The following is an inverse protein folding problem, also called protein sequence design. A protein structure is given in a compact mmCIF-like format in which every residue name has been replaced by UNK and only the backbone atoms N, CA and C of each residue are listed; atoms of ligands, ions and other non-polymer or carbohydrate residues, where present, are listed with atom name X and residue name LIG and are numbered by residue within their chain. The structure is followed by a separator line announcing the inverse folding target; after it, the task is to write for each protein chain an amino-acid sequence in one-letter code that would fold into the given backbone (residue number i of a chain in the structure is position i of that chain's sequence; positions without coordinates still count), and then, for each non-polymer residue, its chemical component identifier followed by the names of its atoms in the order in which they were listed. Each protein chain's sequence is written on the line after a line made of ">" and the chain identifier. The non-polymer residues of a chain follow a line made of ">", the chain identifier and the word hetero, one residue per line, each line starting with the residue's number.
data_IF_956182673307
#
_entry.id   IF_956182673307
#
_cell.length_a   1.000
_cell.length_b   1.000
_cell.length_c   1.000
_cell.angle_alpha   90.00
_cell.angle_beta   90.00
_cell.angle_gamma   90.00
#
_symmetry.space_group_name_H-M   'P 1'
#
loop_
_entity.id
_entity.type
_entity.pdbx_description
1 polymer ?
#
# COMPACT_ATOMS: atom_id res chain seq x y z
N UNK A 1 43.91 12.66 57.40
CA UNK A 1 43.51 11.71 57.17
C UNK A 1 42.42 11.54 55.99
N UNK A 2 42.34 12.14 55.32
CA UNK A 2 41.51 12.93 54.53
C UNK A 2 40.78 12.22 52.85
N UNK A 3 41.87 11.43 52.97
CA UNK A 3 41.78 11.02 51.31
C UNK A 3 41.09 9.51 51.33
N UNK A 4 40.99 8.69 52.72
CA UNK A 4 40.22 7.93 51.99
C UNK A 4 38.49 8.08 52.50
N UNK A 5 38.47 9.07 52.94
CA UNK A 5 37.26 9.41 53.67
C UNK A 5 36.47 10.09 52.00
N UNK A 6 37.01 10.90 51.81
CA UNK A 6 36.71 11.37 50.44
C UNK A 6 36.35 9.41 49.14
N UNK A 7 37.10 9.04 49.16
CA UNK A 7 37.27 7.43 48.53
C UNK A 7 35.60 6.49 48.95
N UNK A 8 35.47 6.36 50.42
CA UNK A 8 34.35 5.82 50.64
C UNK A 8 33.42 6.92 50.74
N UNK A 9 33.12 7.84 51.02
CA UNK A 9 31.95 8.75 50.19
C UNK A 9 31.70 8.65 49.02
N UNK A 10 32.89 8.78 48.32
CA UNK A 10 32.38 8.57 46.28
C UNK A 10 31.86 7.28 46.18
N UNK A 11 32.37 6.33 47.07
CA UNK A 11 31.78 4.93 46.79
C UNK A 11 30.33 4.57 47.27
N UNK A 12 30.07 5.48 48.67
CA UNK A 12 28.47 5.14 48.95
C UNK A 12 27.74 5.88 48.51
N UNK A 13 28.25 7.47 47.98
CA UNK A 13 27.28 7.95 46.67
C UNK A 13 27.12 7.65 45.48
N UNK A 14 28.27 6.20 44.86
CA UNK A 14 28.07 5.67 44.39
C UNK A 14 27.33 4.33 44.08
N UNK A 15 27.08 3.55 45.61
CA UNK A 15 26.07 2.54 46.09
C UNK A 15 24.58 3.31 45.82
N UNK A 16 24.35 4.43 46.21
CA UNK A 16 23.24 4.72 46.48
C UNK A 16 22.56 5.32 45.25
N UNK A 17 23.44 5.72 43.73
CA UNK A 17 23.24 5.72 42.95
C UNK A 17 22.67 4.66 41.87
N UNK A 18 23.41 3.32 42.37
CA UNK A 18 22.64 2.17 42.05
C UNK A 18 21.79 1.01 43.01
N UNK A 19 21.43 2.00 44.23
CA UNK A 19 20.06 1.54 44.92
C UNK A 19 18.62 1.92 44.06
N UNK A 20 18.90 2.10 43.01
CA UNK A 20 17.32 2.04 42.34
C UNK A 20 17.24 1.12 42.18
N UNK A 21 16.24 0.01 43.05
CA UNK A 21 15.98 -0.96 43.12
C UNK A 21 16.17 -1.42 41.23
N UNK A 22 16.75 -2.67 41.12
CA UNK A 22 16.87 -2.97 39.55
C UNK A 22 15.32 -3.72 39.30
N UNK A 23 14.13 -2.96 38.97
CA UNK A 23 12.71 -3.44 38.58
C UNK A 23 13.01 -4.27 37.76
N UNK A 24 12.80 -5.79 38.32
CA UNK A 24 12.65 -6.70 37.54
C UNK A 24 11.73 -6.69 36.19
N UNK A 25 10.19 -6.11 36.69
CA UNK A 25 9.77 -5.56 36.06
C UNK A 25 9.77 -4.28 34.72
N UNK A 26 10.34 -3.38 35.22
CA UNK A 26 11.10 -2.50 34.18
C UNK A 26 12.05 -3.36 33.39
N UNK A 27 13.03 -4.16 33.21
CA UNK A 27 13.94 -4.95 32.75
C UNK A 27 12.95 -5.77 31.85
N UNK A 28 11.77 -6.98 32.29
CA UNK A 28 11.25 -7.72 31.74
C UNK A 28 10.61 -6.81 30.30
N UNK A 29 10.33 -5.83 30.43
CA UNK A 29 9.02 -5.03 29.52
C UNK A 29 10.00 -4.04 28.59
N UNK A 30 11.59 -3.75 29.16
CA UNK A 30 12.35 -3.54 27.87
C UNK A 30 12.58 -4.40 26.95
N UNK A 31 12.94 -5.67 27.50
CA UNK A 31 12.98 -6.59 26.67
C UNK A 31 11.91 -6.91 25.58
N UNK A 32 10.57 -6.66 26.40
CA UNK A 32 9.36 -7.02 25.37
C UNK A 32 9.43 -5.75 24.74
N UNK A 33 8.96 -4.75 24.71
CA UNK A 33 9.95 -3.82 23.63
C UNK A 33 10.28 -4.10 23.02
N UNK A 34 11.93 -4.66 23.06
CA UNK A 34 12.63 -4.85 21.49
C UNK A 34 12.28 -6.07 21.35
N UNK A 35 11.70 -6.81 21.52
CA UNK A 35 11.23 -8.03 20.92
C UNK A 35 9.98 -7.42 19.87
N UNK A 36 8.97 -6.43 20.40
CA UNK A 36 7.89 -5.86 20.07
C UNK A 36 8.36 -5.42 18.89
N UNK A 37 9.74 -4.49 19.26
CA UNK A 37 9.86 -3.35 17.63
C UNK A 37 10.42 -4.20 16.51
N UNK A 38 11.28 -5.59 16.79
CA UNK A 38 11.56 -6.38 15.79
C UNK A 38 10.45 -6.71 14.85
N UNK A 39 9.61 -7.29 15.74
CA UNK A 39 8.60 -7.82 15.44
C UNK A 39 7.57 -6.54 13.85
N UNK A 40 7.41 -5.92 15.07
CA UNK A 40 7.11 -4.42 14.00
C UNK A 40 7.77 -4.17 12.72
N UNK A 41 9.49 -4.08 12.58
CA UNK A 41 10.33 -3.75 11.57
C UNK A 41 10.08 -4.75 10.69
N UNK A 42 9.59 -6.20 10.82
CA UNK A 42 9.67 -7.22 10.45
C UNK A 42 7.89 -6.70 9.49
N UNK A 43 7.03 -6.50 10.08
CA UNK A 43 5.92 -6.22 9.46
C UNK A 43 5.64 -4.92 8.97
N UNK A 44 6.39 -4.37 9.28
CA UNK A 44 6.18 -3.15 8.06
C UNK A 44 7.24 -2.77 6.67
N UNK A 45 7.85 -3.81 6.70
CA UNK A 45 9.01 -3.78 5.57
C UNK A 45 8.09 -4.44 4.90
N UNK A 46 7.33 -5.61 5.48
CA UNK A 46 6.00 -6.70 4.55
C UNK A 46 4.81 -5.46 3.97
N UNK A 47 4.59 -4.53 4.69
CA UNK A 47 3.36 -3.58 4.44
C UNK A 47 4.31 -2.69 3.34
N UNK A 48 5.19 -2.29 3.59
CA UNK A 48 5.57 -1.37 2.57
C UNK A 48 5.94 -1.80 1.19
N UNK A 49 6.23 -3.08 1.21
CA UNK A 49 6.47 -3.96 0.29
C UNK A 49 5.05 -3.95 -0.31
N UNK A 50 4.29 -4.60 0.32
CA UNK A 50 2.79 -4.61 -0.31
C UNK A 50 2.41 -3.04 -0.96
N UNK A 51 2.66 -2.03 -0.47
CA UNK A 51 2.26 -0.87 -0.95
C UNK A 51 2.96 -0.24 -1.81
N UNK A 52 4.02 -0.75 -1.95
CA UNK A 52 5.02 -0.45 -3.67
C UNK A 52 4.61 -1.32 -4.80
N UNK A 53 4.21 -2.66 -4.47
CA UNK A 53 3.76 -3.55 -5.55
C UNK A 53 1.87 -2.79 -5.91
N UNK A 54 1.12 -2.67 -4.87
CA UNK A 54 -0.32 -2.08 -5.46
C UNK A 54 0.29 -0.80 -5.74
N UNK A 55 1.02 0.46 -5.62
CA UNK A 55 1.29 1.09 -6.36
C UNK A 55 1.56 1.06 -8.02
N UNK A 56 2.46 -0.16 -7.63
CA UNK A 56 2.84 -0.26 -9.19
C UNK A 56 2.21 -0.76 -10.20
N UNK A 57 1.27 -2.09 -9.38
CA UNK A 57 -0.19 -2.08 -10.61
C UNK A 57 -1.10 -1.10 -10.81
N UNK A 58 -1.38 -0.27 -9.88
CA UNK A 58 -2.07 1.03 -9.91
C UNK A 58 -1.61 1.64 -11.01
N UNK A 59 -0.73 2.31 -10.90
CA UNK A 59 -0.39 2.67 -12.33
C UNK A 59 -0.06 1.65 -13.80
N UNK A 60 0.23 0.49 -13.72
CA UNK A 60 -0.45 -0.14 -15.32
C UNK A 60 -1.50 -0.36 -15.53
N UNK A 61 -2.56 -0.59 -14.18
CA UNK A 61 -3.76 -0.23 -14.51
C UNK A 61 -4.47 0.98 -15.01
N UNK A 62 -3.82 2.48 -13.89
CA UNK A 62 -4.22 3.46 -14.97
C UNK A 62 -3.87 4.07 -16.22
N UNK A 63 -2.72 3.10 -16.56
CA UNK A 63 -1.78 3.79 -18.37
C UNK A 63 -2.87 2.70 -19.49
N UNK A 64 -3.29 1.54 -18.60
CA UNK A 64 -4.21 0.78 -20.05
C UNK A 64 -5.74 1.84 -19.88
N UNK A 65 -6.05 1.92 -18.61
CA UNK A 65 -7.14 2.95 -18.78
C UNK A 65 -7.15 3.96 -19.64
N UNK A 66 -5.94 4.67 -19.35
CA UNK A 66 -5.87 5.99 -20.43
C UNK A 66 -5.65 5.55 -21.77
N UNK A 67 -4.96 4.27 -22.35
CA UNK A 67 -4.82 4.09 -23.56
C UNK A 67 -6.35 4.11 -23.89
N UNK A 68 -7.01 2.80 -23.23
CA UNK A 68 -8.53 2.89 -23.63
C UNK A 68 -9.14 3.92 -23.69
N UNK A 69 -9.04 5.27 -23.14
CA UNK A 69 -10.04 6.28 -23.30
C UNK A 69 -9.25 6.79 -24.75
N UNK A 70 -8.18 6.74 -24.48
CA UNK A 70 -7.60 7.56 -25.45
C UNK A 70 -7.83 7.55 -26.93
N UNK A 71 -8.03 6.04 -27.23
CA UNK A 71 -8.74 4.81 -28.46
C UNK A 71 -10.37 5.18 -28.11
N UNK A 72 -10.46 5.41 -27.37
CA UNK A 72 -12.16 6.00 -27.23
C UNK A 72 -12.32 7.01 -27.82
N UNK A 73 -11.37 7.86 -27.60
CA UNK A 73 -11.83 9.82 -27.73
C UNK A 73 -11.78 9.51 -29.63
N UNK A 74 -10.41 9.39 -30.21
CA UNK A 74 -9.96 9.09 -31.23
C UNK A 74 -10.55 8.59 -32.23
N UNK A 75 -11.82 7.23 -31.94
CA UNK A 75 -12.67 6.90 -32.42
C UNK A 75 -14.08 7.77 -32.85
N UNK A 76 -14.21 8.73 -31.89
CA UNK A 76 -15.74 9.31 -31.36
C UNK A 76 -15.55 10.45 -32.14
N UNK A 77 -13.53 11.23 -32.51
CA UNK A 77 -13.61 12.45 -33.24
C UNK A 77 -13.98 12.00 -34.25
N UNK A 78 -13.20 10.88 -34.83
CA UNK A 78 -13.56 10.07 -36.14
C UNK A 78 -14.83 9.78 -36.68
N UNK A 79 -15.86 8.98 -35.77
CA UNK A 79 -17.16 9.09 -36.21
C UNK A 79 -17.58 10.79 -36.35
N UNK A 80 -17.31 11.20 -35.51
CA UNK A 80 -18.33 12.79 -35.09
C UNK A 80 -17.28 13.59 -36.77
N UNK A 81 -16.46 13.61 -37.35
CA UNK A 81 -16.11 13.88 -38.42
C UNK A 81 -16.97 13.13 -39.94
N UNK A 82 -16.93 11.46 -39.33
CA UNK A 82 -17.60 10.84 -40.30
C UNK A 82 -19.27 11.49 -40.69
N UNK A 83 -20.04 11.94 -39.86
CA UNK A 83 -21.19 12.13 -39.62
C UNK A 83 -21.30 13.62 -40.44
N UNK A 84 -20.20 14.87 -39.75
CA UNK A 84 -20.41 15.86 -40.32
C UNK A 84 -20.27 15.78 -41.95
N UNK A 85 -19.11 14.89 -42.46
CA UNK A 85 -19.00 14.89 -43.78
C UNK A 85 -20.42 13.91 -44.26
N UNK A 86 -20.89 13.12 -43.90
CA UNK A 86 -22.28 12.14 -44.77
C UNK A 86 -23.15 13.86 -44.86
N UNK A 87 -23.17 14.45 -43.86
CA UNK A 87 -24.17 15.75 -43.73
C UNK A 87 -24.17 16.37 -45.07
N UNK A 88 -23.03 17.27 -45.19
CA UNK A 88 -22.44 17.43 -46.57
C UNK A 88 -22.63 16.88 -47.47
N UNK A 89 -22.17 15.99 -47.58
CA UNK A 89 -22.22 14.54 -49.19
C UNK A 89 -23.99 14.37 -49.29
N UNK A 90 -25.00 14.83 -48.29
CA UNK A 90 -25.79 14.63 -48.81
C UNK A 90 -26.90 16.03 -49.35
N UNK A 91 -25.97 17.21 -48.67
CA UNK A 91 -26.51 18.31 -49.22
C UNK A 91 -26.06 18.49 -50.40
N UNK A 92 -25.21 18.15 -50.52
CA UNK A 92 -24.23 19.12 -52.65
C UNK A 92 -24.36 18.03 -53.22
N UNK A 93 -24.40 16.42 -52.85
CA UNK A 93 -24.41 15.51 -54.03
C UNK A 93 -22.81 15.24 -54.52
N UNK A 94 -22.31 15.73 -53.55
CA UNK A 94 -20.37 15.18 -53.96
C UNK A 94 -20.15 13.81 -53.63
N UNK A 95 -20.36 13.15 -54.97
CA UNK A 95 -19.01 12.00 -54.62
C UNK A 95 -17.77 11.93 -53.76
N UNK A 96 -17.06 12.84 -54.03
CA UNK A 96 -15.90 12.69 -53.41
C UNK A 96 -15.97 13.11 -52.13
N UNK A 97 -16.95 13.73 -51.46
CA UNK A 97 -17.23 14.33 -49.98
C UNK A 97 -18.23 12.89 -49.21
N UNK A 98 -18.90 11.89 -50.22
CA UNK A 98 -19.40 11.00 -49.58
C UNK A 98 -18.08 9.70 -49.31
N UNK A 99 -17.24 9.78 -50.65
CA UNK A 99 -15.80 9.12 -50.11
C UNK A 99 -15.31 9.23 -48.87
N UNK A 100 -14.82 10.70 -48.90
CA UNK A 100 -14.41 10.71 -47.59
C UNK A 100 -14.89 10.35 -46.50
N UNK A 101 -15.86 10.91 -46.81
CA UNK A 101 -17.13 10.26 -45.32
C UNK A 101 -17.05 8.59 -44.60
N UNK A 102 -17.10 7.58 -46.14
CA UNK A 102 -16.54 6.36 -45.50
C UNK A 102 -15.07 6.25 -45.38
N UNK A 103 -14.05 7.18 -45.88
CA UNK A 103 -12.73 6.55 -45.21
C UNK A 103 -12.54 7.02 -43.56
N UNK A 104 -13.77 8.11 -43.27
CA UNK A 104 -13.26 8.73 -41.91
C UNK A 104 -14.14 7.62 -40.87
N UNK A 105 -15.48 6.70 -41.83
CA UNK A 105 -16.08 5.89 -40.83
C UNK A 105 -15.28 4.97 -40.50
N UNK A 106 -14.12 4.11 -41.51
CA UNK A 106 -13.28 3.04 -41.65
C UNK A 106 -11.87 3.51 -40.64
N UNK A 107 -11.46 4.83 -40.22
CA UNK A 107 -10.80 5.18 -39.80
C UNK A 107 -11.49 4.95 -38.35
N UNK A 108 -12.97 5.56 -37.76
CA UNK A 108 -13.31 4.98 -36.80
C UNK A 108 -13.48 3.77 -36.67
N UNK A 109 -13.74 3.00 -37.38
CA UNK A 109 -14.07 1.53 -36.44
C UNK A 109 -12.72 0.77 -36.63
N UNK A 110 -11.55 1.21 -37.36
CA UNK A 110 -10.46 0.57 -37.03
C UNK A 110 -9.90 0.79 -35.66
N UNK A 111 -10.29 2.35 -35.17
CA UNK A 111 -9.38 2.71 -33.84
C UNK A 111 -10.14 2.13 -32.73
N UNK A 112 -11.53 1.56 -33.61
CA UNK A 112 -12.47 1.09 -32.02
C UNK A 112 -12.30 -0.85 -32.30
N UNK A 113 -11.88 -1.02 -33.25
CA UNK A 113 -11.30 -2.47 -33.55
C UNK A 113 -9.87 -2.55 -34.62
N UNK A 114 -9.02 -3.00 -33.23
CA UNK A 114 -7.96 -3.45 -34.03
C UNK A 114 -8.05 -4.83 -34.59
N UNK A 115 -8.03 -5.05 -35.31
CA UNK A 115 -8.40 -6.38 -35.70
C UNK A 115 -6.70 -7.37 -35.64
N UNK A 116 -5.82 -6.07 -35.73
CA UNK A 116 -4.15 -7.01 -36.36
C UNK A 116 -3.54 -7.04 -35.13
N UNK A 117 -4.22 -5.88 -34.11
CA UNK A 117 -3.36 -5.74 -32.83
C UNK A 117 -3.84 -6.63 -31.76
N UNK A 118 -3.29 -6.74 -30.73
CA UNK A 118 -3.75 -7.29 -29.14
C UNK A 118 -4.45 -5.89 -28.57
N UNK A 119 -5.17 -4.82 -29.47
CA UNK A 119 -4.78 -3.66 -28.51
C UNK A 119 -6.62 -3.35 -29.19
N UNK A 120 -6.98 -4.01 -28.42
CA UNK A 120 -9.16 -3.71 -29.58
C UNK A 120 -9.51 -3.46 -28.04
N UNK A 121 -10.44 -2.19 -28.15
CA UNK A 121 -11.06 -1.54 -26.87
C UNK A 121 -11.71 -2.67 -25.99
N UNK A 122 -12.25 -3.73 -26.65
CA UNK A 122 -12.48 -4.88 -25.63
C UNK A 122 -11.18 -5.77 -24.78
N UNK A 123 -10.50 -5.94 -25.48
CA UNK A 123 -9.48 -6.26 -25.08
C UNK A 123 -8.83 -5.96 -24.05
N UNK A 124 -8.16 -4.28 -24.20
CA UNK A 124 -8.03 -3.30 -23.27
C UNK A 124 -8.56 -3.40 -22.25
N UNK A 125 -10.07 -3.71 -22.50
CA UNK A 125 -11.09 -3.05 -21.24
C UNK A 125 -10.82 -4.50 -20.28
N UNK A 126 -10.74 -5.71 -21.10
CA UNK A 126 -10.72 -7.33 -20.47
C UNK A 126 -8.91 -6.71 -19.81
N UNK A 127 -8.08 -6.23 -20.04
CA UNK A 127 -6.59 -6.41 -19.58
C UNK A 127 -7.26 -5.27 -17.90
N UNK A 128 -7.44 -4.23 -18.80
CA UNK A 128 -7.62 -3.58 -17.79
C UNK A 128 -8.44 -4.04 -16.20
N UNK A 129 -9.74 -4.70 -16.17
CA UNK A 129 -10.27 -5.44 -15.05
C UNK A 129 -9.44 -6.23 -14.97
N UNK A 130 -9.02 -7.48 -15.42
CA UNK A 130 -7.71 -8.35 -14.65
C UNK A 130 -6.90 -7.63 -14.08
N UNK A 131 -6.01 -6.41 -14.63
CA UNK A 131 -5.03 -6.05 -14.05
C UNK A 131 -5.31 -5.16 -12.52
N UNK A 132 -6.34 -4.35 -12.44
CA UNK A 132 -7.32 -4.03 -11.54
C UNK A 132 -7.88 -5.23 -10.07
N UNK A 133 -8.10 -6.71 -10.43
CA UNK A 133 -8.24 -7.82 -9.85
C UNK A 133 -6.51 -8.22 -9.35
N UNK A 134 -6.02 -8.21 -9.48
CA UNK A 134 -4.54 -8.32 -9.08
C UNK A 134 -4.05 -7.17 -8.14
N UNK A 135 -4.20 -6.38 -8.50
CA UNK A 135 -4.46 -4.69 -8.03
C UNK A 135 -4.57 -5.10 -6.58
N UNK A 136 -6.09 -5.73 -6.96
CA UNK A 136 -7.04 -5.39 -5.31
C UNK A 136 -6.80 -6.32 -4.68
N UNK A 137 -5.96 -7.48 -5.11
CA UNK A 137 -5.22 -8.53 -4.15
C UNK A 137 -4.54 -7.98 -3.22
N UNK A 138 -3.29 -7.12 -3.92
CA UNK A 138 -2.30 -6.46 -3.54
C UNK A 138 -2.86 -4.85 -2.42
N UNK A 139 -3.65 -4.73 -2.59
CA UNK A 139 -4.51 -3.59 -1.43
C UNK A 139 -4.87 -4.41 -0.17
N UNK A 140 -5.45 -5.33 -0.74
CA UNK A 140 -5.68 -6.22 0.04
C UNK A 140 -4.86 -6.48 1.36
N UNK A 141 -3.78 -7.44 0.65
CA UNK A 141 -2.59 -7.52 1.80
C UNK A 141 -1.94 -6.20 2.18
N UNK A 142 -2.29 -5.15 1.72
CA UNK A 142 -1.43 -3.89 2.38
C UNK A 142 -2.30 -3.70 3.32
N UNK A 143 -3.64 -3.33 3.50
CA UNK A 143 -4.37 -2.86 4.27
C UNK A 143 -4.64 -4.04 5.73
N UNK A 144 -4.24 -5.70 5.45
CA UNK A 144 -4.54 -6.13 6.68
C UNK A 144 -3.17 -6.08 6.97
N UNK A 145 -2.05 -5.95 6.44
CA UNK A 145 -0.28 -5.38 6.99
C UNK A 145 -0.65 -4.23 7.67
N UNK A 146 -1.33 -2.75 7.48
CA UNK A 146 -1.46 -1.92 8.15
C UNK A 146 -1.91 -2.07 9.11
N UNK A 147 -3.05 -2.80 9.82
CA UNK A 147 -3.63 -3.35 10.76
C UNK A 147 -3.16 -3.63 11.64
N UNK A 148 -1.83 -4.52 10.88
CA UNK A 148 -0.88 -5.45 12.02
C UNK A 148 0.16 -4.50 12.13
N UNK A 149 0.81 -3.71 11.82
CA UNK A 149 1.64 -2.70 12.10
C UNK A 149 0.97 -1.59 13.32
N UNK A 150 -0.31 -1.26 13.30
CA UNK A 150 -0.93 -0.43 14.52
C UNK A 150 -1.38 -0.94 15.31
N UNK A 151 -1.54 -2.15 15.27
CA UNK A 151 -2.02 -2.90 16.56
C UNK A 151 -0.15 -3.19 17.14
N UNK A 152 0.79 -3.61 16.89
CA UNK A 152 1.95 -4.02 17.43
C UNK A 152 2.14 -2.26 17.95
N UNK A 153 1.89 -0.99 17.02
CA UNK A 153 2.23 -0.03 17.92
C UNK A 153 2.00 -0.04 19.35
N UNK A 154 0.24 -0.03 19.14
CA UNK A 154 -0.42 0.07 20.75
C UNK A 154 0.58 -1.23 21.41
N UNK A 155 0.32 -2.23 21.01
CA UNK A 155 1.03 -3.50 22.07
C UNK A 155 2.37 -2.30 22.97
N UNK A 156 3.42 -1.53 22.00
CA UNK A 156 4.43 -0.94 22.37
C UNK A 156 3.74 -0.10 23.24
N UNK A 157 3.17 0.79 23.43
CA UNK A 157 2.44 1.87 24.14
C UNK A 157 1.96 1.35 24.88
N UNK A 158 0.96 -0.01 25.04
CA UNK A 158 1.30 -0.39 26.66
C UNK A 158 1.71 -1.11 27.47
N UNK A 159 3.41 -1.82 26.47
CA UNK A 159 3.94 -1.90 27.79
C UNK A 159 5.17 -1.00 28.15
N UNK A 160 4.84 0.33 27.53
CA UNK A 160 5.65 1.44 27.88
C UNK A 160 5.16 1.63 29.51
N UNK A 161 3.54 2.62 29.36
CA UNK A 161 2.68 2.66 30.10
C UNK A 161 2.56 1.59 31.40
N UNK A 162 3.10 0.12 31.03
CA UNK A 162 3.39 -0.75 32.01
C UNK A 162 3.97 -0.45 32.47
N UNK A 163 5.60 0.15 32.28
CA UNK A 163 6.51 0.43 32.89
C UNK A 163 6.87 1.91 34.02
N UNK A 164 6.04 2.83 33.34
CA UNK A 164 5.46 3.76 33.95
C UNK A 164 4.49 3.79 35.27
N UNK A 165 3.77 2.88 35.03
CA UNK A 165 2.25 2.38 36.30
C UNK A 165 3.10 1.69 37.19
N UNK A 166 3.90 0.76 36.81
CA UNK A 166 4.31 -0.47 37.50
C UNK A 166 3.20 -1.32 37.62
N UNK A 167 2.10 -1.30 36.58
CA UNK A 167 0.71 -2.48 36.61
C UNK A 167 1.42 -3.25 35.89
N UNK A 168 1.39 -4.68 36.08
CA UNK A 168 1.59 -5.77 35.11
C UNK A 168 0.58 -5.96 34.15
N UNK A 169 -0.58 -5.73 34.30
CA UNK A 169 -2.08 -6.05 33.65
C UNK A 169 -2.14 -5.74 31.98
N UNK A 170 -1.01 -4.36 32.23
CA UNK A 170 -0.64 -3.61 31.13
C UNK A 170 0.31 -4.25 30.07
N UNK A 171 1.44 -4.43 31.00
CA UNK A 171 2.72 -5.67 30.08
C UNK A 171 1.94 -7.03 29.80
N UNK A 172 1.02 -7.39 30.81
CA UNK A 172 0.14 -9.06 29.89
C UNK A 172 -0.83 -8.50 28.26
N UNK A 173 -1.66 -7.61 28.67
CA UNK A 173 -2.61 -7.34 27.29
C UNK A 173 -1.66 -6.91 26.17
N UNK A 174 -0.15 -5.88 27.00
CA UNK A 174 1.00 -6.02 24.95
C UNK A 174 1.37 -7.15 24.85
N UNK A 175 1.92 -7.86 25.78
CA UNK A 175 2.45 -9.17 25.24
C UNK A 175 1.10 -10.08 24.61
N UNK A 176 0.30 -10.37 24.60
CA UNK A 176 -0.84 -11.13 24.10
C UNK A 176 -1.51 -10.21 22.95
N UNK A 177 -1.35 -8.69 23.10
CA UNK A 177 -1.94 -8.12 21.81
C UNK A 177 -0.61 -8.34 20.64
N UNK A 178 0.48 -8.24 21.47
CA UNK A 178 1.93 -8.40 20.29
C UNK A 178 1.95 -9.26 19.71
N UNK A 179 1.96 -10.53 20.19
CA UNK A 179 2.07 -11.93 19.88
C UNK A 179 1.04 -12.09 18.68
N UNK A 180 -0.24 -11.84 19.36
CA UNK A 180 -1.52 -12.08 18.28
C UNK A 180 -1.65 -11.11 17.03
N UNK A 181 -0.71 -9.79 16.96
CA UNK A 181 -1.04 -9.34 16.21
C UNK A 181 0.19 -9.64 14.80
N UNK A 182 1.58 -10.15 15.83
CA UNK A 182 2.87 -10.53 14.62
C UNK A 182 2.43 -11.88 14.12
N UNK A 183 1.81 -12.75 14.86
CA UNK A 183 1.50 -14.16 14.73
C UNK A 183 0.20 -13.67 13.57
N UNK A 184 -0.54 -13.01 13.57
CA UNK A 184 -1.50 -12.38 12.03
C UNK A 184 -1.00 -11.48 10.95
N UNK A 185 -0.22 -11.16 11.33
CA UNK A 185 1.15 -10.73 10.33
C UNK A 185 1.99 -11.63 9.45
N UNK A 186 2.71 -12.79 10.09
CA UNK A 186 3.13 -13.83 9.47
C UNK A 186 2.10 -14.90 8.98
N UNK A 187 0.63 -14.91 9.15
CA UNK A 187 -0.36 -15.41 8.36
C UNK A 187 -0.34 -14.54 7.13
N UNK A 188 -0.45 -13.33 7.30
CA UNK A 188 -0.89 -12.58 5.98
C UNK A 188 0.52 -12.58 4.82
N UNK A 189 2.01 -12.38 5.70
CA UNK A 189 2.51 -12.62 4.45
C UNK A 189 2.80 -14.15 3.83
N UNK A 190 2.57 -14.80 4.52
CA UNK A 190 2.33 -16.30 3.61
C UNK A 190 1.09 -16.55 2.72
N UNK A 191 -0.05 -15.95 3.26
CA UNK A 191 -0.79 -16.64 2.65
C UNK A 191 -1.82 -15.79 1.71
N UNK A 192 -1.81 -14.27 1.94
CA UNK A 192 -2.54 -13.15 1.49
C UNK A 192 -1.50 -12.41 0.45
#
# INVERSE_FOLDING_TARGET
>A
MDGIETATDSLERHKHLREHPENRHARRMALLIGILAAALAICEMGEKSAQNDYISKQIAVNDTWSFYQAKAIKADIARSQAQLLKAFATQDNDPATARAAQAAEARADKEASDPQGREGKAQLRAQALRQTEARDHQLERYHLLEIVVGLLQIAIVLASVSVVTDVLTFGLASAALGSLSFLAGLVVMAFV
#
